data_IF_473924419750
#
_entry.id   IF_473924419750
#
_cell.length_a   1.000
_cell.length_b   1.000
_cell.length_c   1.000
_cell.angle_alpha   90.00
_cell.angle_beta   90.00
_cell.angle_gamma   90.00
#
_symmetry.space_group_name_H-M   'P 1'
#
loop_
_entity.id
_entity.type
_entity.pdbx_description
1 polymer ?
#
# COMPACT_ATOMS: atom_id res chain seq x y z
N UNK A 1 -4.10 22.07 -12.67
CA UNK A 1 -2.96 21.25 -13.05
C UNK A 1 -2.11 21.50 -11.61
N UNK A 2 -1.13 20.98 -10.98
CA UNK A 2 -0.35 20.97 -9.78
C UNK A 2 0.50 22.15 -10.48
N UNK A 3 0.91 23.57 -10.07
CA UNK A 3 2.05 23.84 -10.06
C UNK A 3 3.50 23.04 -9.65
N UNK A 4 3.40 22.84 -9.02
CA UNK A 4 4.38 21.38 -8.98
C UNK A 4 5.00 20.67 -10.04
N UNK A 5 3.84 20.22 -10.41
CA UNK A 5 4.34 19.31 -11.92
C UNK A 5 4.58 20.33 -12.96
N UNK A 6 4.58 21.43 -13.63
CA UNK A 6 5.22 22.69 -14.58
C UNK A 6 6.50 23.33 -13.97
N UNK A 7 7.13 23.10 -12.75
CA UNK A 7 8.31 23.52 -12.32
C UNK A 7 9.15 22.18 -13.00
N UNK A 8 10.52 23.02 -13.23
CA UNK A 8 11.66 22.00 -14.05
C UNK A 8 12.32 21.40 -12.69
N UNK A 9 12.23 19.82 -13.07
CA UNK A 9 12.98 19.16 -12.23
C UNK A 9 14.07 19.81 -11.67
N UNK A 10 13.70 19.87 -10.02
CA UNK A 10 15.12 20.19 -9.88
C UNK A 10 15.88 19.26 -9.80
N UNK A 11 17.32 19.71 -9.85
CA UNK A 11 18.34 19.04 -10.15
C UNK A 11 18.51 19.11 -8.38
N UNK A 12 18.70 18.19 -8.10
CA UNK A 12 19.30 18.13 -6.29
C UNK A 12 20.46 17.33 -6.96
N UNK A 13 21.54 18.52 -6.86
CA UNK A 13 22.86 17.64 -6.97
C UNK A 13 23.55 16.92 -6.34
N UNK A 14 22.73 17.21 -4.65
CA UNK A 14 22.53 15.92 -3.81
C UNK A 14 22.31 14.82 -3.62
N UNK A 15 20.72 14.70 -4.20
CA UNK A 15 20.77 13.52 -4.56
C UNK A 15 20.82 12.81 -5.75
N UNK A 16 22.05 13.10 -6.78
CA UNK A 16 22.91 12.74 -7.70
C UNK A 16 24.51 12.20 -6.89
N UNK A 17 24.08 12.35 -5.94
CA UNK A 17 25.42 11.49 -5.12
C UNK A 17 24.76 10.47 -4.34
N UNK A 18 23.91 9.80 -4.50
CA UNK A 18 22.85 8.85 -4.15
C UNK A 18 22.83 7.53 -5.14
N UNK A 19 23.17 6.51 -5.14
CA UNK A 19 22.86 5.33 -5.87
C UNK A 19 21.87 4.43 -5.69
N UNK A 20 19.97 4.88 -5.95
CA UNK A 20 18.95 4.63 -5.69
C UNK A 20 19.01 3.08 -6.38
N UNK A 21 18.55 2.59 -5.78
CA UNK A 21 18.04 0.71 -6.02
C UNK A 21 16.95 0.18 -5.43
N UNK A 22 16.00 0.55 -6.43
CA UNK A 22 14.94 0.05 -5.71
C UNK A 22 14.68 -1.84 -5.58
N UNK A 23 14.46 -1.74 -4.21
CA UNK A 23 13.87 -3.56 -3.62
C UNK A 23 13.00 -3.41 -3.54
N UNK A 24 12.01 -4.32 -4.10
CA UNK A 24 10.81 -4.32 -4.17
C UNK A 24 9.92 -6.17 -3.48
N UNK A 25 9.33 -6.02 -2.89
CA UNK A 25 8.27 -7.40 -2.58
C UNK A 25 7.20 -7.21 -3.35
N UNK A 26 6.70 -8.22 -4.25
CA UNK A 26 6.21 -8.59 -5.41
C UNK A 26 5.81 -10.21 -4.91
N UNK A 27 4.60 -9.98 -4.78
CA UNK A 27 4.42 -11.54 -4.66
C UNK A 27 4.13 -12.61 -6.00
N UNK A 28 4.73 -13.33 -5.62
CA UNK A 28 4.34 -14.16 -7.12
C UNK A 28 3.13 -14.59 -7.76
N UNK A 29 2.40 -15.12 -7.01
CA UNK A 29 0.83 -15.95 -6.60
C UNK A 29 -0.15 -13.81 -5.58
N UNK A 30 -0.88 -14.38 -6.79
CA UNK A 30 -2.07 -12.85 -6.25
C UNK A 30 -2.96 -13.31 -5.58
N UNK A 31 -2.79 -15.06 -6.07
CA UNK A 31 -4.11 -15.19 -4.79
C UNK A 31 -3.41 -15.69 -3.47
N UNK A 32 -2.43 -15.33 -2.96
CA UNK A 32 -2.15 -15.77 -1.64
C UNK A 32 -2.29 -14.30 -1.35
N UNK A 33 -1.70 -12.96 -2.38
CA UNK A 33 -2.16 -11.87 -1.48
C UNK A 33 -3.49 -11.23 -1.68
N UNK A 34 -4.48 -11.93 -2.30
CA UNK A 34 -6.38 -11.46 -2.14
C UNK A 34 -6.32 -12.13 -1.10
N UNK A 35 -5.54 -13.45 -0.50
CA UNK A 35 -6.34 -14.00 0.90
C UNK A 35 -5.56 -13.91 1.95
N UNK A 36 -4.46 -12.88 2.35
CA UNK A 36 -4.01 -12.13 2.94
C UNK A 36 -4.71 -10.82 3.46
N UNK A 37 -4.92 -10.20 2.19
CA UNK A 37 -5.58 -8.85 2.07
C UNK A 37 -6.77 -9.60 3.17
N UNK A 38 -7.72 -9.98 2.65
CA UNK A 38 -9.04 -10.46 3.74
C UNK A 38 -8.92 -10.88 4.64
N UNK A 39 -8.30 -11.65 5.54
CA UNK A 39 -7.51 -12.12 6.46
C UNK A 39 -7.22 -11.02 7.73
N UNK A 40 -6.55 -10.11 7.00
CA UNK A 40 -5.98 -8.65 7.52
C UNK A 40 -6.58 -7.65 7.79
N UNK A 41 -8.28 -8.04 7.01
CA UNK A 41 -8.71 -7.20 7.28
C UNK A 41 -10.07 -7.30 7.85
N UNK A 42 -10.03 -8.28 8.35
CA UNK A 42 -10.95 -9.15 9.09
C UNK A 42 -9.99 -8.83 10.53
N UNK A 43 -9.06 -9.21 10.60
CA UNK A 43 -8.32 -9.22 11.86
C UNK A 43 -8.45 -7.08 12.11
N UNK A 44 -8.61 -6.47 11.43
CA UNK A 44 -8.65 -4.99 11.78
C UNK A 44 -10.06 -4.97 12.39
N UNK A 45 -10.98 -5.74 11.68
CA UNK A 45 -12.65 -5.59 12.46
C UNK A 45 -12.44 -5.97 13.73
N UNK A 46 -11.80 -7.23 13.39
CA UNK A 46 -11.99 -7.98 15.44
C UNK A 46 -11.26 -6.90 15.78
N UNK A 47 -9.92 -6.16 15.72
CA UNK A 47 -9.62 -5.19 16.32
C UNK A 47 -9.94 -4.24 16.72
N UNK A 48 -11.58 -4.06 16.19
CA UNK A 48 -12.43 -2.41 16.71
C UNK A 48 -12.08 -1.43 16.01
N UNK A 49 -11.48 -2.08 14.18
CA UNK A 49 -11.75 -0.82 13.38
C UNK A 49 -13.03 -0.29 13.63
N UNK A 50 -14.11 -0.63 13.03
CA UNK A 50 -15.32 0.01 12.88
C UNK A 50 -16.03 1.22 14.53
N UNK A 51 -15.05 0.57 15.41
CA UNK A 51 -15.32 1.69 16.79
C UNK A 51 -13.91 2.95 16.49
N UNK A 52 -13.00 2.64 16.12
CA UNK A 52 -12.34 3.76 15.35
C UNK A 52 -12.65 4.69 14.35
N UNK A 53 -13.44 4.21 13.47
CA UNK A 53 -14.40 5.22 12.33
C UNK A 53 -15.05 5.81 13.17
N UNK A 54 -15.92 5.26 14.08
CA UNK A 54 -17.23 5.56 14.52
C UNK A 54 -16.49 6.83 15.67
N UNK A 55 -15.39 6.81 16.33
CA UNK A 55 -14.63 8.24 17.26
C UNK A 55 -14.33 8.81 16.27
N UNK A 56 -13.71 8.53 15.01
CA UNK A 56 -13.39 9.93 13.82
C UNK A 56 -14.70 10.06 13.47
N UNK A 57 -15.65 9.76 13.18
CA UNK A 57 -16.73 10.25 12.90
C UNK A 57 -17.82 11.44 13.85
N UNK A 58 -17.21 11.21 14.95
CA UNK A 58 -17.80 11.91 16.46
C UNK A 58 -17.16 13.30 16.32
N UNK A 59 -16.37 13.20 15.59
CA UNK A 59 -15.44 14.80 15.62
C UNK A 59 -15.72 15.32 14.23
N UNK A 60 -16.08 16.90 14.80
CA UNK A 60 -16.99 17.84 14.10
C UNK A 60 -15.34 18.57 13.04
N UNK A 61 -14.37 18.11 13.33
CA UNK A 61 -13.85 18.63 12.08
C UNK A 61 -12.77 17.36 10.74
N UNK A 62 -13.60 16.45 11.08
CA UNK A 62 -13.43 15.59 10.33
C UNK A 62 -14.78 15.22 9.19
N UNK A 63 -14.66 14.92 7.92
CA UNK A 63 -15.45 14.56 6.91
C UNK A 63 -14.97 13.61 6.03
N UNK A 64 -15.67 12.77 5.03
CA UNK A 64 -15.45 12.13 4.24
C UNK A 64 -14.67 12.89 2.79
N UNK A 65 -14.48 14.35 2.98
CA UNK A 65 -13.41 14.71 2.12
C UNK A 65 -12.38 14.47 2.08
N UNK A 66 -11.42 14.99 3.25
CA UNK A 66 -10.29 14.69 3.91
C UNK A 66 -9.30 13.73 3.41
N UNK A 67 -8.48 13.80 3.05
CA UNK A 67 -7.32 13.12 2.15
C UNK A 67 -7.11 11.84 3.20
N UNK A 68 -7.00 11.92 4.50
CA UNK A 68 -6.77 11.04 5.53
C UNK A 68 -7.97 10.14 5.73
N UNK A 69 -9.41 10.43 5.47
CA UNK A 69 -10.30 9.68 5.08
C UNK A 69 -10.60 8.42 3.98
N UNK A 70 -9.97 9.09 2.46
CA UNK A 70 -9.54 8.41 1.62
C UNK A 70 -8.54 7.30 1.97
N UNK A 71 -7.83 7.22 2.79
CA UNK A 71 -7.59 5.80 3.57
C UNK A 71 -8.26 4.51 2.87
N UNK A 72 -7.76 3.15 2.36
CA UNK A 72 -8.89 2.47 1.57
C UNK A 72 -9.13 1.52 3.10
N UNK A 73 -10.96 1.10 3.16
CA UNK A 73 -11.73 1.12 4.17
C UNK A 73 -12.61 1.98 5.08
N UNK A 74 -12.08 2.94 5.17
CA UNK A 74 -12.59 4.26 5.84
C UNK A 74 -14.00 4.69 5.21
N UNK A 75 -14.01 4.97 4.05
CA UNK A 75 -15.48 5.41 3.69
C UNK A 75 -16.16 4.15 3.94
N UNK A 76 -16.08 2.77 3.47
CA UNK A 76 -17.11 1.96 3.38
C UNK A 76 -17.09 1.84 4.78
N UNK A 77 -16.40 1.98 5.93
CA UNK A 77 -16.78 2.00 7.00
C UNK A 77 -17.44 2.78 7.59
N UNK A 78 -17.73 3.93 7.08
CA UNK A 78 -18.31 5.61 7.64
C UNK A 78 -19.95 5.03 6.95
N UNK A 79 -19.96 4.53 5.55
CA UNK A 79 -21.02 4.20 4.99
C UNK A 79 -22.05 2.74 5.95
N UNK A 80 -21.41 2.56 6.47
CA UNK A 80 -21.71 1.41 7.01
C UNK A 80 -22.46 1.80 8.11
N UNK A 81 -21.93 2.96 9.11
CA UNK A 81 -22.22 3.61 10.15
C UNK A 81 -23.25 4.74 10.19
N UNK A 82 -23.32 5.23 9.15
CA UNK A 82 -24.54 5.76 8.23
C UNK A 82 -25.73 5.15 7.83
N UNK A 83 -25.50 3.54 8.23
CA UNK A 83 -26.74 2.33 7.36
C UNK A 83 -27.03 2.15 5.91
N UNK A 84 -26.17 2.92 5.13
CA UNK A 84 -26.19 2.82 3.60
C UNK A 84 -25.77 1.52 3.39
N UNK A 85 -25.26 0.45 4.03
CA UNK A 85 -24.71 -0.45 3.46
C UNK A 85 -24.83 -1.97 4.90
N UNK A 86 -24.93 -2.71 4.47
CA UNK A 86 -24.94 -4.08 5.56
C UNK A 86 -23.10 -4.24 6.15
N UNK A 87 -23.19 -5.12 7.18
CA UNK A 87 -21.90 -5.10 7.24
C UNK A 87 -20.91 -6.40 6.12
N UNK A 88 -21.81 -7.45 6.07
CA UNK A 88 -21.28 -8.23 5.15
C UNK A 88 -20.48 -7.27 3.38
N UNK A 89 -21.56 -6.69 3.28
CA UNK A 89 -21.30 -5.67 2.11
C UNK A 89 -20.52 -4.90 2.41
N UNK A 90 -19.95 -3.83 3.58
CA UNK A 90 -19.20 -2.94 3.70
C UNK A 90 -17.77 -3.94 3.96
N UNK A 91 -17.73 -5.01 4.60
CA UNK A 91 -16.40 -5.79 4.11
C UNK A 91 -15.83 -6.07 2.89
N UNK A 92 -16.74 -6.81 2.28
CA UNK A 92 -16.37 -7.05 0.89
C UNK A 92 -16.08 -5.83 -0.11
N UNK A 93 -16.79 -4.73 0.08
CA UNK A 93 -16.02 -3.47 -0.33
C UNK A 93 -14.45 -2.92 0.13
N UNK A 94 -14.58 -3.48 1.37
CA UNK A 94 -13.04 -2.61 2.08
C UNK A 94 -12.01 -3.80 2.04
N UNK A 95 -12.46 -4.92 1.58
CA UNK A 95 -11.32 -5.66 0.61
C UNK A 95 -10.58 -5.52 -0.56
N UNK A 96 -12.06 -5.18 -1.37
CA UNK A 96 -11.91 -5.02 -2.80
C UNK A 96 -11.25 -3.97 -2.85
N UNK A 97 -11.55 -3.04 -1.97
CA UNK A 97 -10.55 -1.40 -2.28
C UNK A 97 -9.38 -1.81 -1.94
N UNK A 98 -8.93 -2.38 -1.05
CA UNK A 98 -7.49 -2.94 -0.79
C UNK A 98 -6.78 -3.14 -1.73
N UNK A 99 -7.53 -4.43 -2.21
CA UNK A 99 -7.05 -5.37 -3.80
C UNK A 99 -6.71 -4.31 -4.92
N UNK A 100 -7.68 -3.17 -5.01
CA UNK A 100 -7.63 -2.39 -6.54
C UNK A 100 -6.48 -1.26 -5.85
N UNK A 101 -6.27 -0.76 -4.76
CA UNK A 101 -5.11 -0.27 -3.88
C UNK A 101 -3.25 -0.80 -4.54
N UNK A 102 -3.31 -2.36 -3.80
CA UNK A 102 -2.11 -3.03 -3.90
C UNK A 102 -2.02 -3.27 -5.46
N UNK A 103 -3.19 -3.66 -6.60
CA UNK A 103 -3.04 -3.60 -7.51
C UNK A 103 -2.46 -2.56 -8.77
N UNK A 104 -2.41 -1.25 -7.94
CA UNK A 104 -2.10 0.05 -9.01
C UNK A 104 -0.64 -0.05 -8.11
N UNK A 105 -0.37 -0.17 -6.78
CA UNK A 105 0.66 -0.24 -6.40
C UNK A 105 2.00 -1.15 -7.23
N UNK A 106 1.59 -2.02 -7.30
CA UNK A 106 2.48 -3.45 -8.28
C UNK A 106 2.16 -2.80 -9.47
N UNK A 107 1.63 -2.33 -9.99
CA UNK A 107 1.49 -1.71 -11.68
C UNK A 107 2.46 -0.57 -11.51
N UNK A 108 2.67 0.22 -10.30
CA UNK A 108 3.82 1.47 -10.63
C UNK A 108 4.91 0.58 -10.20
N UNK A 109 5.00 -0.22 -9.27
CA UNK A 109 6.72 -0.36 -9.25
C UNK A 109 7.17 -1.23 -10.57
N UNK A 110 6.27 -2.02 -11.58
CA UNK A 110 6.68 -2.65 -12.89
C UNK A 110 7.01 -1.11 -13.35
N UNK A 111 6.67 -0.37 -13.64
CA UNK A 111 7.48 1.06 -14.73
C UNK A 111 8.45 1.18 -14.48
N UNK A 112 8.73 1.10 -12.78
CA UNK A 112 10.80 0.83 -11.99
C UNK A 112 11.63 -0.86 -12.95
N UNK A 113 12.04 -0.55 -14.44
CA UNK A 113 12.71 -1.53 -15.07
C UNK A 113 13.93 -2.14 -14.39
N UNK A 114 14.84 -1.18 -13.17
CA UNK A 114 15.97 -1.55 -12.29
C UNK A 114 15.83 -1.78 -11.14
N UNK A 115 14.17 -2.40 -10.60
CA UNK A 115 13.94 -2.81 -9.57
C UNK A 115 14.56 -4.60 -9.71
N UNK A 116 14.86 -4.62 -8.48
CA UNK A 116 15.32 -6.01 -7.60
C UNK A 116 13.99 -6.62 -7.23
N UNK A 117 13.29 -7.46 -7.55
CA UNK A 117 11.81 -8.21 -7.21
C UNK A 117 12.62 -9.17 -6.26
N UNK A 118 11.97 -9.08 -4.94
CA UNK A 118 11.84 -10.14 -3.72
C UNK A 118 10.61 -11.21 -4.18
N UNK A 119 10.43 -12.31 -4.06
CA UNK A 119 9.02 -13.02 -3.94
C UNK A 119 8.53 -13.14 -2.76
N UNK A 120 7.97 -12.01 -2.23
CA UNK A 120 7.19 -11.94 -0.77
C UNK A 120 6.62 -13.31 -0.58
N UNK A 121 6.21 -14.28 -1.60
CA UNK A 121 4.90 -15.38 -1.12
C UNK A 121 6.02 -16.75 -0.51
N UNK A 122 7.67 -16.42 -1.38
CA UNK A 122 8.24 -17.64 -0.90
C UNK A 122 8.54 -18.36 0.72
N UNK A 123 8.90 -18.99 0.31
CA UNK A 123 9.35 -19.70 2.25
C UNK A 123 10.04 -18.97 2.65
N UNK A 124 11.51 -18.55 2.28
CA UNK A 124 12.60 -18.01 2.06
C UNK A 124 12.76 -16.36 2.07
N UNK A 125 11.58 -16.05 1.74
CA UNK A 125 11.77 -14.01 1.11
C UNK A 125 12.33 -13.44 1.49
N UNK A 126 12.86 -13.95 3.09
CA UNK A 126 13.29 -13.10 4.38
C UNK A 126 15.12 -13.15 3.65
N UNK A 127 15.16 -14.15 4.15
CA UNK A 127 17.16 -14.78 3.60
C UNK A 127 17.24 -14.15 2.16
N UNK A 128 16.55 -13.90 1.18
CA UNK A 128 16.53 -14.06 0.15
C UNK A 128 16.87 -12.06 -0.15
N UNK A 129 15.85 -11.33 0.68
CA UNK A 129 15.57 -9.93 1.01
C UNK A 129 16.87 -9.15 1.48
N UNK A 130 17.65 -10.26 2.54
CA UNK A 130 18.78 -10.07 2.83
C UNK A 130 19.72 -10.18 1.87
N UNK A 131 19.82 -10.73 1.32
CA UNK A 131 21.24 -11.60 0.36
C UNK A 131 21.28 -10.50 -1.03
N UNK A 132 20.04 -10.13 -1.19
CA UNK A 132 19.69 -9.34 -2.17
C UNK A 132 20.54 -8.15 -1.49
N UNK A 133 20.48 -6.69 -0.16
CA UNK A 133 20.68 -6.13 0.39
C UNK A 133 22.08 -5.91 0.56
N UNK A 134 22.33 -7.24 0.68
CA UNK A 134 23.76 -7.65 0.75
C UNK A 134 24.41 -7.04 -0.22
N UNK A 135 24.26 -8.09 -1.13
CA UNK A 135 25.16 -7.64 -2.56
C UNK A 135 24.68 -6.19 -3.42
N UNK A 136 23.85 -5.70 -2.80
CA UNK A 136 23.47 -3.87 -3.19
C UNK A 136 24.20 -3.51 -2.69
N UNK A 137 24.57 -3.51 -1.24
CA UNK A 137 25.76 -2.58 -0.42
C UNK A 137 26.86 -3.04 -0.85
N UNK A 138 27.32 -4.51 -1.35
CA UNK A 138 28.69 -4.53 -1.74
C UNK A 138 29.02 -4.74 -2.70
N UNK A 139 28.43 -4.00 -3.51
CA UNK A 139 28.50 -3.46 -5.30
C UNK A 139 28.76 -4.65 -6.27
N UNK A 140 28.45 -5.86 -6.34
CA UNK A 140 28.23 -7.28 -6.58
C UNK A 140 27.02 -7.49 -7.35
N UNK A 141 26.11 -6.26 -8.02
CA UNK A 141 25.73 -6.41 -9.10
C UNK A 141 25.70 -5.60 -10.38
N UNK A 142 25.85 -6.23 -11.33
CA UNK A 142 25.59 -5.33 -12.58
C UNK A 142 25.12 -4.33 -13.18
N UNK A 143 25.01 -3.33 -13.31
CA UNK A 143 24.17 -2.39 -14.05
C UNK A 143 23.66 -2.78 -14.84
#
# INVERSE_FOLDING_TARGET
MSVLLAAPRRADDEAAAYRFVPVTLEPSDRAVLHARIAQRFDAMLDAGFIDEVERLRRREDLHLGLPSMRCVGYRQAWEFLDGDTDYRTMRDKGIFATRQLCKRQITWLRAMPERIVVDCVAPDATAHALDTLERVLDDRLPT
#
